data_IF_171349953450
#
_entry.id   IF_171349953450
#
_cell.length_a   1.000
_cell.length_b   1.000
_cell.length_c   1.000
_cell.angle_alpha   90.00
_cell.angle_beta   90.00
_cell.angle_gamma   90.00
#
_symmetry.space_group_name_H-M   'P 1'
#
loop_
_entity.id
_entity.type
_entity.pdbx_description
1 polymer ?
#
# COMPACT_ATOMS: atom_id res chain seq x y z
N UNK A 1 3.09 -3.04 4.19
CA UNK A 1 2.91 -1.38 4.31
C UNK A 1 1.98 -0.46 4.84
N UNK A 2 2.15 0.80 5.69
CA UNK A 2 1.67 1.23 6.06
C UNK A 2 0.65 0.02 7.27
N UNK A 3 1.31 -0.38 7.96
CA UNK A 3 1.33 -1.28 8.92
C UNK A 3 -0.30 -1.05 9.71
N UNK A 4 -0.08 0.56 10.80
CA UNK A 4 -0.56 0.73 11.61
C UNK A 4 -0.54 -0.40 12.76
N UNK A 5 -1.46 -0.59 13.60
CA UNK A 5 -1.78 -1.79 14.40
C UNK A 5 -1.84 -3.08 14.22
N UNK A 6 -1.26 -3.25 12.82
CA UNK A 6 -1.49 -4.58 12.23
C UNK A 6 -2.51 -5.52 11.70
N UNK A 7 -3.63 -4.59 11.43
CA UNK A 7 -4.69 -5.08 11.15
C UNK A 7 -4.75 -6.62 9.65
N UNK A 8 -3.48 -5.87 8.63
CA UNK A 8 -3.87 -6.79 7.77
C UNK A 8 -2.71 -7.91 7.95
N UNK A 9 -1.60 -7.78 8.93
CA UNK A 9 -1.07 -8.69 9.52
C UNK A 9 -1.77 -10.19 10.47
N UNK A 10 -2.31 -9.36 11.43
CA UNK A 10 -4.04 -10.35 12.26
C UNK A 10 -4.79 -11.02 11.24
N UNK A 11 -4.93 -10.43 10.22
CA UNK A 11 -6.22 -11.01 9.18
C UNK A 11 -5.55 -12.26 8.67
N UNK A 12 -4.41 -12.01 7.99
CA UNK A 12 -3.78 -12.94 7.05
C UNK A 12 -3.12 -13.96 7.48
N UNK A 13 -2.47 -13.82 9.08
CA UNK A 13 -1.81 -14.99 9.99
C UNK A 13 -3.05 -15.95 10.60
N UNK A 14 -4.31 -15.47 10.63
CA UNK A 14 -5.69 -15.87 10.97
C UNK A 14 -6.04 -17.07 9.79
N UNK A 15 -5.33 -16.95 8.32
CA UNK A 15 -5.40 -17.73 7.48
C UNK A 15 -4.01 -18.42 7.16
N UNK A 16 -3.44 -18.25 8.13
CA UNK A 16 -2.18 -19.44 7.73
C UNK A 16 -0.72 -19.13 6.86
N UNK A 17 -1.11 -17.48 6.63
CA UNK A 17 -0.39 -16.72 6.12
C UNK A 17 1.13 -16.07 6.96
N UNK A 18 2.11 -15.87 6.37
CA UNK A 18 3.15 -15.65 7.13
C UNK A 18 3.97 -14.25 7.02
N UNK A 19 3.77 -12.80 8.30
CA UNK A 19 4.49 -12.06 7.36
C UNK A 19 5.59 -11.71 7.64
N UNK A 20 5.79 -11.58 6.52
CA UNK A 20 8.02 -11.36 6.25
C UNK A 20 8.17 -10.17 6.25
N UNK A 21 7.51 -9.08 6.08
CA UNK A 21 7.94 -7.80 6.24
C UNK A 21 6.70 -6.69 6.56
N UNK A 22 7.16 -5.59 7.36
CA UNK A 22 6.17 -4.55 7.56
C UNK A 22 6.87 -3.43 8.20
N UNK A 23 5.69 -2.53 7.44
CA UNK A 23 6.68 -1.07 7.38
C UNK A 23 5.58 -0.23 8.21
N UNK A 24 5.70 1.33 8.91
CA UNK A 24 5.02 1.65 9.91
C UNK A 24 6.00 2.83 10.04
N UNK A 25 5.53 4.08 9.86
CA UNK A 25 6.67 5.03 10.09
C UNK A 25 6.07 5.83 11.63
N UNK A 26 5.07 5.34 12.02
CA UNK A 26 4.20 6.45 12.94
C UNK A 26 4.62 5.52 14.42
N UNK A 27 5.64 6.41 15.47
CA UNK A 27 6.23 5.41 16.68
C UNK A 27 5.02 4.78 17.48
N UNK A 28 3.93 5.62 17.47
CA UNK A 28 2.75 4.96 18.55
C UNK A 28 2.21 4.02 17.95
N UNK A 29 2.11 3.51 16.92
CA UNK A 29 1.84 2.45 15.60
C UNK A 29 3.08 1.25 15.86
N UNK A 30 4.29 2.01 15.78
CA UNK A 30 5.57 0.86 16.32
C UNK A 30 5.28 0.25 17.24
N UNK A 31 4.94 1.18 18.36
CA UNK A 31 4.74 0.03 19.92
C UNK A 31 3.93 -0.37 19.97
N UNK A 32 2.55 -0.61 19.21
CA UNK A 32 1.09 -0.83 19.49
C UNK A 32 1.54 -2.39 18.91
N UNK A 33 2.44 -2.29 17.71
CA UNK A 33 2.76 -3.24 16.87
C UNK A 33 4.34 -4.31 17.10
N UNK A 34 4.64 -3.45 18.24
CA UNK A 34 5.86 -4.25 18.83
C UNK A 34 4.69 -5.26 20.13
N UNK A 35 4.43 -4.64 20.65
CA UNK A 35 3.33 -5.02 21.84
C UNK A 35 2.62 -6.46 21.56
N UNK A 36 2.19 -6.93 20.34
CA UNK A 36 1.18 -7.34 19.72
C UNK A 36 1.95 -8.80 18.66
N UNK A 37 3.19 -8.40 18.25
CA UNK A 37 3.59 -9.27 17.39
C UNK A 37 5.40 -9.23 18.26
N UNK A 38 6.24 -8.25 18.68
CA UNK A 38 7.54 -8.95 19.45
C UNK A 38 8.35 -8.01 18.08
N UNK A 39 7.51 -7.42 16.99
CA UNK A 39 8.67 -7.30 16.22
C UNK A 39 8.08 -5.48 16.19
N UNK A 40 9.64 -4.79 15.59
CA UNK A 40 9.22 -3.35 15.30
C UNK A 40 9.38 -3.07 13.58
N UNK A 41 8.20 -2.57 13.00
CA UNK A 41 8.08 -2.48 11.73
C UNK A 41 9.21 -1.54 11.00
N UNK A 42 9.22 -1.75 9.97
CA UNK A 42 10.68 -0.81 9.05
C UNK A 42 9.62 0.65 9.66
N UNK A 43 10.74 1.51 8.82
CA UNK A 43 10.46 3.30 9.16
C UNK A 43 9.80 3.93 7.95
N UNK A 44 9.98 4.81 7.10
CA UNK A 44 9.08 5.41 6.35
C UNK A 44 9.45 5.02 5.32
N UNK A 45 8.54 4.43 4.30
CA UNK A 45 8.43 3.38 3.18
C UNK A 45 8.69 3.99 1.61
N UNK A 46 9.04 5.50 1.76
CA UNK A 46 9.36 6.51 0.67
C UNK A 46 11.05 5.94 0.65
N UNK A 47 11.69 5.63 1.86
CA UNK A 47 13.01 5.67 1.86
C UNK A 47 13.55 4.69 0.99
N UNK A 48 14.48 4.57 -0.01
CA UNK A 48 15.12 3.39 -0.90
C UNK A 48 15.85 2.27 0.61
N UNK A 49 16.47 2.77 1.76
CA UNK A 49 16.75 1.87 2.55
C UNK A 49 15.92 1.30 3.34
N UNK A 50 14.59 1.79 3.78
CA UNK A 50 13.51 0.78 3.98
C UNK A 50 13.07 -0.17 2.55
N UNK A 51 13.01 0.37 1.72
CA UNK A 51 12.07 -0.58 -0.11
C UNK A 51 13.63 -1.83 -0.23
N UNK A 52 14.49 -1.15 0.26
CA UNK A 52 15.66 -2.42 0.24
C UNK A 52 15.96 -3.71 1.31
N UNK A 53 15.13 -3.32 2.22
CA UNK A 53 14.74 -4.58 3.57
C UNK A 53 13.65 -5.52 2.87
N UNK A 54 12.67 -5.28 1.79
CA UNK A 54 11.41 -5.64 1.35
C UNK A 54 12.78 -7.01 0.48
N UNK A 55 12.15 -8.32 1.12
CA UNK A 55 12.02 -9.78 0.90
C UNK A 55 11.80 -9.61 -0.88
N UNK A 56 12.77 -10.00 -1.58
CA UNK A 56 13.24 -10.31 -2.91
C UNK A 56 11.72 -11.05 -3.64
N UNK A 57 11.35 -11.81 -2.60
CA UNK A 57 9.78 -12.90 -3.60
C UNK A 57 8.85 -12.58 -2.04
N UNK A 58 7.78 -12.65 -2.40
CA UNK A 58 6.57 -12.74 -1.42
C UNK A 58 5.47 -12.93 -2.47
N UNK A 59 4.23 -13.27 -1.66
CA UNK A 59 3.05 -13.51 -2.26
C UNK A 59 1.87 -12.49 -2.32
N UNK A 60 1.39 -11.77 -1.61
CA UNK A 60 0.88 -10.88 -1.41
C UNK A 60 1.42 -9.47 -0.72
N UNK A 61 1.33 -8.32 -1.78
CA UNK A 61 1.57 -7.13 -1.02
C UNK A 61 -0.01 -6.61 -0.33
N UNK A 62 0.32 -6.00 1.33
CA UNK A 62 -0.86 -5.29 1.62
C UNK A 62 -0.46 -3.92 1.77
N UNK A 63 -1.65 -2.83 1.30
CA UNK A 63 -1.58 -1.59 2.03
C UNK A 63 -2.66 -0.94 2.21
N UNK A 64 -3.14 0.23 3.22
CA UNK A 64 -3.70 0.89 3.62
C UNK A 64 -3.28 2.42 3.65
N UNK A 65 -3.23 2.65 2.59
CA UNK A 65 -2.17 4.50 2.07
C UNK A 65 -3.44 5.24 2.30
N UNK A 66 -3.27 6.19 2.74
CA UNK A 66 -3.58 7.48 3.05
C UNK A 66 -4.44 7.89 2.13
N UNK A 67 -5.41 8.11 2.20
CA UNK A 67 -6.12 9.13 1.10
C UNK A 67 -6.21 10.26 0.17
N UNK A 68 -5.24 11.14 1.29
CA UNK A 68 -6.03 12.64 1.51
C UNK A 68 -5.41 13.57 0.14
N UNK A 69 -4.04 12.68 -0.29
CA UNK A 69 -3.13 13.00 -1.43
C UNK A 69 -3.47 12.90 -2.66
N UNK A 70 -4.11 12.73 -3.39
CA UNK A 70 -5.03 12.82 -4.71
C UNK A 70 -6.00 14.03 -4.67
N UNK A 71 -6.03 15.04 -3.70
CA UNK A 71 -6.79 16.13 -3.92
C UNK A 71 -6.43 17.39 -4.71
N UNK A 72 -4.52 16.99 -5.23
CA UNK A 72 -3.58 18.09 -5.70
C UNK A 72 -3.33 17.45 -7.06
N UNK A 73 -3.59 16.34 -7.80
CA UNK A 73 -3.17 16.04 -8.84
C UNK A 73 -4.14 16.93 -10.03
N UNK A 74 -5.29 17.63 -9.71
CA UNK A 74 -5.75 18.74 -10.77
C UNK A 74 -4.92 19.43 -11.06
N UNK A 75 -3.79 20.00 -10.59
CA UNK A 75 -3.13 20.80 -11.70
C UNK A 75 -1.27 20.55 -11.73
N UNK A 76 -1.37 20.89 -13.24
CA UNK A 76 -0.44 20.53 -13.81
C UNK A 76 1.07 20.91 -13.16
N UNK A 77 1.52 20.88 -11.82
CA UNK A 77 2.73 21.02 -11.40
C UNK A 77 3.14 19.68 -10.57
N UNK A 78 3.93 19.60 -10.60
CA UNK A 78 4.94 18.11 -10.54
C UNK A 78 4.93 17.76 -9.14
N UNK A 79 4.69 16.42 -8.38
CA UNK A 79 5.37 15.45 -7.71
C UNK A 79 5.93 16.28 -6.59
N UNK A 80 5.27 17.36 -5.76
CA UNK A 80 5.89 18.32 -4.85
C UNK A 80 4.85 17.54 -3.84
N UNK A 81 3.90 17.31 -3.74
CA UNK A 81 2.92 16.20 -2.39
C UNK A 81 3.58 15.03 -2.18
N UNK A 82 4.14 14.75 -0.97
CA UNK A 82 5.14 13.64 -0.89
C UNK A 82 4.22 12.39 -0.70
N UNK A 83 2.58 12.97 -0.24
CA UNK A 83 1.30 11.90 0.22
C UNK A 83 0.31 11.22 -1.01
N UNK A 84 1.12 12.02 -1.61
CA UNK A 84 0.50 11.66 -3.28
C UNK A 84 0.85 10.33 -4.13
N UNK A 85 2.41 10.95 -3.30
CA UNK A 85 3.67 9.77 -3.83
C UNK A 85 3.52 8.44 -3.51
N UNK A 86 2.66 7.96 -2.60
CA UNK A 86 2.52 7.45 -1.57
C UNK A 86 2.16 5.64 -2.76
N UNK A 87 1.01 5.87 -3.14
CA UNK A 87 0.62 5.25 -3.62
C UNK A 87 1.50 4.96 -5.25
N UNK A 88 2.46 5.91 -5.97
CA UNK A 88 3.22 5.46 -6.85
C UNK A 88 4.77 4.36 -6.06
N UNK A 89 4.84 4.76 -4.87
CA UNK A 89 5.41 3.61 -3.95
C UNK A 89 5.16 2.24 -3.87
N UNK A 90 3.68 2.20 -3.62
CA UNK A 90 3.13 0.84 -3.60
C UNK A 90 3.26 0.45 -4.93
N UNK A 91 3.16 1.14 -5.83
CA UNK A 91 3.41 0.65 -7.91
C UNK A 91 4.46 0.53 -7.72
N UNK A 92 5.37 1.25 -7.51
CA UNK A 92 6.93 1.27 -7.74
C UNK A 92 7.78 -0.52 -7.01
N UNK A 93 6.83 -0.72 -5.90
CA UNK A 93 7.04 -1.71 -5.03
C UNK A 93 6.72 -3.16 -5.91
N UNK A 94 5.39 -2.79 -6.05
CA UNK A 94 4.87 -4.09 -6.96
C UNK A 94 5.36 -4.44 -8.19
N UNK A 95 5.88 -3.27 -9.43
CA UNK A 95 6.68 -3.52 -9.97
C UNK A 95 8.17 -4.43 -10.26
N UNK A 96 8.77 -3.85 -8.87
CA UNK A 96 9.79 -4.79 -8.47
C UNK A 96 9.92 -6.18 -7.97
N UNK A 97 8.90 -6.29 -7.65
CA UNK A 97 8.92 -7.31 -6.68
C UNK A 97 8.04 -8.74 -7.53
N UNK A 98 6.95 -7.88 -8.13
CA UNK A 98 5.82 -8.84 -8.70
C UNK A 98 4.99 -9.63 -7.93
N UNK A 99 4.71 -9.38 -6.28
CA UNK A 99 3.68 -10.74 -5.89
C UNK A 99 2.30 -10.90 -6.70
N UNK A 100 1.59 -11.69 -6.42
CA UNK A 100 0.55 -12.60 -6.97
C UNK A 100 -0.70 -12.01 -6.73
N UNK A 101 -0.61 -11.48 -5.60
CA UNK A 101 -2.04 -10.85 -4.85
C UNK A 101 -1.65 -9.18 -4.09
N UNK A 102 -2.10 -8.19 -4.65
CA UNK A 102 -1.81 -6.97 -4.43
C UNK A 102 -3.45 -6.29 -3.87
N UNK A 103 -3.76 -6.13 -2.17
CA UNK A 103 -4.69 -5.93 -1.81
C UNK A 103 -4.50 -4.82 -0.89
N UNK A 104 -5.21 -3.28 -1.59
CA UNK A 104 -5.02 -1.84 -1.51
C UNK A 104 -6.43 -1.95 -0.48
N UNK A 105 -6.12 -1.32 0.73
CA UNK A 105 -7.20 -0.07 1.44
C UNK A 105 -7.39 0.88 1.47
N UNK A 106 -8.86 1.66 1.40
CA UNK A 106 -8.61 3.17 1.42
C UNK A 106 -9.88 3.40 1.83
N UNK A 107 -10.10 4.77 2.42
CA UNK A 107 -11.36 5.52 2.91
C UNK A 107 -12.48 4.98 1.56
N UNK A 108 -13.93 4.87 1.65
CA UNK A 108 -15.20 4.93 1.22
C UNK A 108 -15.37 6.33 0.05
N UNK A 109 -14.85 7.09 0.61
CA UNK A 109 -14.88 8.75 -0.27
C UNK A 109 -14.04 9.12 -1.51
N UNK A 110 -12.78 7.74 -1.92
CA UNK A 110 -11.96 7.44 -2.74
C UNK A 110 -12.95 7.58 -4.03
N UNK A 111 -13.70 6.52 -3.86
CA UNK A 111 -14.27 6.64 -5.25
C UNK A 111 -15.29 8.28 -5.72
N UNK A 112 -15.47 9.15 -4.99
CA UNK A 112 -15.95 10.20 -5.31
C UNK A 112 -15.19 11.56 -5.02
N UNK A 113 -14.11 10.72 -4.67
CA UNK A 113 -13.09 11.87 -4.07
C UNK A 113 -12.13 12.55 -5.68
N UNK A 114 -12.12 14.03 -5.87
CA UNK A 114 -11.70 14.77 -6.89
C UNK A 114 -12.85 14.40 -8.09
N UNK A 115 -14.26 14.04 -7.68
CA UNK A 115 -15.04 13.95 -8.78
C UNK A 115 -14.70 12.59 -9.68
N UNK A 116 -14.01 11.71 -8.86
CA UNK A 116 -14.05 10.55 -9.49
C UNK A 116 -12.55 10.29 -10.04
N UNK A 117 -11.53 11.27 -9.85
CA UNK A 117 -10.74 11.56 -11.28
C UNK A 117 -9.48 10.19 -10.72
N UNK A 118 -9.67 10.55 -9.12
CA UNK A 118 -8.45 9.89 -8.39
C UNK A 118 -8.88 8.47 -8.50
N UNK A 119 -9.92 7.79 -8.25
CA UNK A 119 -10.20 6.26 -7.90
C UNK A 119 -9.98 6.03 -9.91
N UNK A 120 -10.14 6.41 -11.02
CA UNK A 120 -10.24 6.61 -12.14
C UNK A 120 -8.22 6.29 -12.69
N UNK A 121 -7.65 7.04 -11.55
CA UNK A 121 -6.16 7.00 -12.37
C UNK A 121 -5.26 5.73 -11.53
N UNK A 122 -6.31 5.81 -10.59
CA UNK A 122 -5.83 4.25 -9.43
C UNK A 122 -6.28 2.90 -10.28
N UNK A 123 -7.58 2.82 -10.75
CA UNK A 123 -7.78 1.64 -11.56
C UNK A 123 -7.02 1.73 -12.47
N UNK A 124 -7.17 2.74 -13.38
CA UNK A 124 -6.15 2.76 -14.59
C UNK A 124 -5.02 1.82 -14.44
N UNK A 125 -3.82 2.81 -13.61
CA UNK A 125 -2.55 2.18 -13.39
C UNK A 125 -2.75 0.28 -13.09
N UNK A 126 -3.56 0.33 -12.25
CA UNK A 126 -3.90 -1.41 -11.33
C UNK A 126 -4.21 -1.83 -13.01
N UNK A 127 -4.94 -1.33 -13.26
CA UNK A 127 -5.57 -2.07 -15.39
C UNK A 127 -4.49 -2.13 -16.00
N UNK A 128 -3.95 -1.70 -16.49
CA UNK A 128 -2.64 -1.25 -17.39
C UNK A 128 -0.87 -2.47 -16.97
N UNK A 129 -1.60 -2.53 -15.35
CA UNK A 129 -0.41 -3.94 -15.06
C UNK A 129 -0.82 -5.00 -14.88
N UNK A 130 -2.40 -5.53 -14.91
CA UNK A 130 -2.78 -6.42 -14.73
C UNK A 130 -2.89 -7.18 -16.22
N UNK A 131 -3.27 -6.57 -17.39
CA UNK A 131 -2.48 -6.61 -18.77
C UNK A 131 -1.30 -7.32 -18.89
N UNK A 132 -0.26 -6.26 -18.45
CA UNK A 132 1.31 -6.65 -18.67
C UNK A 132 1.33 -8.01 -17.97
N UNK A 133 0.87 -8.32 -16.95
CA UNK A 133 1.50 -9.50 -16.09
C UNK A 133 0.45 -10.21 -15.64
N UNK A 134 0.66 -10.89 -16.70
CA UNK A 134 -0.55 -12.58 -16.17
C UNK A 134 -0.52 -13.03 -15.33
N UNK A 135 -0.13 -13.27 -14.42
CA UNK A 135 -0.14 -14.05 -13.07
C UNK A 135 -0.28 -12.88 -12.06
N UNK A 136 -0.29 -11.71 -12.21
CA UNK A 136 -0.91 -10.94 -10.71
C UNK A 136 -2.06 -10.42 -10.79
N UNK A 137 -2.96 -11.18 -10.03
CA UNK A 137 -4.30 -10.68 -9.53
C UNK A 137 -4.37 -9.25 -8.58
N UNK A 138 -4.98 -8.30 -8.96
CA UNK A 138 -5.39 -7.28 -8.43
C UNK A 138 -6.30 -7.20 -7.90
N UNK A 139 -6.34 -7.09 -6.58
CA UNK A 139 -7.58 -7.48 -5.34
C UNK A 139 -7.92 -6.07 -5.05
N UNK A 140 -8.02 -5.45 -5.51
CA UNK A 140 -9.03 -3.63 -5.15
C UNK A 140 -10.14 -3.77 -4.82
N UNK A 141 -10.40 -4.52 -3.30
CA UNK A 141 -11.95 -4.18 -2.57
C UNK A 141 -11.91 -3.05 -2.75
N UNK A 142 -13.22 -2.39 -2.46
CA UNK A 142 -13.45 -1.43 -1.59
C UNK A 142 -13.63 -1.92 -0.32
N UNK A 143 -13.05 -2.18 0.94
CA UNK A 143 -13.55 -2.34 1.66
C UNK A 143 -13.88 -1.27 2.36
N UNK A 144 -15.18 -1.00 2.11
CA UNK A 144 -16.24 0.22 3.37
C UNK A 144 -15.91 0.20 4.47
N UNK A 145 -15.38 1.21 5.70
CA UNK A 145 -15.72 1.02 6.48
C UNK A 145 -16.74 2.30 6.42
#
# INVERSE_FOLDING_TARGET
MFAGVGGFRLAFQNLGADCVFSSEWDINAQKTYLANYGEIPKGDITLEETKNLIPEKFDILCAGFPCQAFSIVGYQKGFDDTRGTLFFDIEQISKKHRPKIIFLENVKNLVGHDKGKTFKVITSVLEEKAHSTPKCNFLCHEFIK
#
